data_IF_590968710056
#
_entry.id   IF_590968710056
#
_cell.length_a   1.000
_cell.length_b   1.000
_cell.length_c   1.000
_cell.angle_alpha   90.00
_cell.angle_beta   90.00
_cell.angle_gamma   90.00
#
_symmetry.space_group_name_H-M   'P 1'
#
loop_
_entity.id
_entity.type
_entity.pdbx_description
1 polymer ?
#
# COMPACT_ATOMS: atom_id res chain seq x y z
N UNK A 1 -39.11 -45.84 -23.98
CA UNK A 1 -38.00 -45.63 -22.62
C UNK A 1 -37.12 -44.61 -23.09
N UNK A 2 -37.58 -43.03 -22.61
CA UNK A 2 -36.89 -41.90 -22.82
C UNK A 2 -35.46 -41.93 -22.09
N UNK A 3 -34.28 -41.53 -22.96
CA UNK A 3 -33.03 -41.26 -22.35
C UNK A 3 -32.91 -39.95 -21.77
N UNK A 4 -33.00 -39.41 -20.75
CA UNK A 4 -33.00 -38.00 -20.47
C UNK A 4 -31.48 -37.78 -20.49
N UNK A 5 -31.01 -37.15 -21.77
CA UNK A 5 -29.23 -36.84 -21.15
C UNK A 5 -29.49 -35.52 -20.26
N UNK A 6 -28.71 -35.29 -19.65
CA UNK A 6 -28.06 -34.52 -17.74
C UNK A 6 -27.04 -33.91 -18.46
N UNK A 7 -26.94 -32.22 -18.82
CA UNK A 7 -25.76 -31.56 -19.39
C UNK A 7 -25.23 -30.83 -17.54
N UNK A 8 -24.13 -31.67 -17.10
CA UNK A 8 -23.49 -30.96 -16.34
C UNK A 8 -22.76 -29.70 -16.49
N UNK A 9 -22.91 -28.76 -16.57
CA UNK A 9 -22.41 -27.23 -16.32
C UNK A 9 -21.25 -27.00 -15.52
N UNK A 10 -20.06 -27.12 -15.61
CA UNK A 10 -19.51 -26.87 -14.78
C UNK A 10 -19.01 -25.33 -14.61
N UNK A 11 -19.37 -25.10 -13.40
CA UNK A 11 -18.93 -23.30 -13.45
C UNK A 11 -17.52 -23.10 -12.45
N UNK A 12 -16.36 -22.84 -13.73
CA UNK A 12 -15.32 -22.97 -13.10
C UNK A 12 -15.64 -21.59 -12.68
N UNK A 13 -15.36 -21.05 -11.13
CA UNK A 13 -15.15 -19.96 -10.26
C UNK A 13 -13.54 -19.81 -10.70
N UNK A 14 -13.27 -18.98 -11.61
CA UNK A 14 -11.73 -18.36 -11.03
C UNK A 14 -11.08 -17.40 -9.98
N UNK A 15 -10.91 -17.99 -9.04
CA UNK A 15 -10.37 -17.04 -7.92
C UNK A 15 -9.56 -16.61 -8.66
N UNK A 16 -9.57 -15.52 -8.66
CA UNK A 16 -8.22 -14.51 -9.12
C UNK A 16 -7.06 -14.29 -7.29
N UNK A 17 -6.11 -14.79 -8.14
CA UNK A 17 -4.97 -14.71 -6.82
C UNK A 17 -4.74 -13.65 -6.97
N UNK A 18 -3.69 -13.11 -6.10
CA UNK A 18 -3.22 -11.68 -6.72
C UNK A 18 -1.78 -12.54 -6.65
N UNK A 19 -1.09 -11.69 -7.68
CA UNK A 19 0.07 -12.56 -7.67
C UNK A 19 1.22 -11.71 -6.70
N UNK A 20 2.69 -12.71 -6.11
CA UNK A 20 3.33 -11.48 -5.29
C UNK A 20 3.82 -10.20 -5.55
N UNK A 21 4.12 -10.24 -7.09
CA UNK A 21 4.34 -9.05 -7.79
C UNK A 21 3.43 -7.88 -7.50
N UNK A 22 2.06 -7.99 -6.84
CA UNK A 22 1.21 -6.73 -7.00
C UNK A 22 0.83 -6.45 -5.38
N UNK A 23 1.55 -7.08 -4.62
CA UNK A 23 2.39 -6.13 -3.40
C UNK A 23 3.36 -5.28 -3.19
N UNK A 24 4.09 -5.29 -4.17
CA UNK A 24 4.71 -4.44 -4.46
C UNK A 24 4.67 -2.83 -5.02
N UNK A 25 4.96 -2.10 -4.85
CA UNK A 25 5.14 -0.61 -5.67
C UNK A 25 6.01 -0.85 -7.14
N UNK A 26 5.64 -0.34 -7.93
CA UNK A 26 5.70 -0.39 -9.77
C UNK A 26 7.28 0.57 -9.41
N UNK A 27 7.93 0.31 -10.29
CA UNK A 27 9.83 1.19 -10.05
C UNK A 27 9.42 2.74 -10.32
N UNK A 28 8.13 2.71 -11.53
CA UNK A 28 8.14 4.57 -11.32
C UNK A 28 7.25 5.41 -10.02
N UNK A 29 6.97 4.65 -9.27
CA UNK A 29 6.89 5.36 -7.89
C UNK A 29 7.80 5.11 -7.60
N UNK A 30 8.89 6.61 -7.41
CA UNK A 30 10.13 6.79 -6.92
C UNK A 30 9.84 7.77 -5.50
N UNK A 31 10.55 7.09 -4.76
CA UNK A 31 10.74 7.15 -3.13
C UNK A 31 11.77 9.01 -3.27
N UNK A 32 11.79 9.84 -2.96
CA UNK A 32 12.54 11.20 -2.86
C UNK A 32 12.10 11.78 -3.78
N UNK A 33 11.26 11.60 -4.67
CA UNK A 33 11.11 12.32 -6.04
C UNK A 33 9.69 13.46 -5.86
N UNK A 34 10.29 14.59 -6.41
CA UNK A 34 8.97 15.64 -6.50
C UNK A 34 7.74 15.34 -6.95
N UNK A 35 6.99 16.46 -6.29
CA UNK A 35 5.14 16.16 -7.06
C UNK A 35 5.25 15.82 -8.69
N UNK A 36 6.58 17.49 -8.80
CA UNK A 36 6.17 17.69 -10.67
C UNK A 36 7.09 16.55 -11.41
N UNK A 37 8.20 15.72 -10.83
CA UNK A 37 8.29 14.64 -11.39
C UNK A 37 7.24 13.62 -11.69
N UNK A 38 6.83 13.08 -10.52
CA UNK A 38 5.68 12.58 -10.49
C UNK A 38 3.80 12.65 -10.56
N UNK A 39 3.65 13.98 -11.38
CA UNK A 39 2.46 14.09 -12.06
C UNK A 39 2.11 12.84 -13.60
N UNK A 40 3.23 13.14 -14.19
CA UNK A 40 3.33 11.83 -15.26
C UNK A 40 2.95 9.97 -14.88
N UNK A 41 2.99 10.08 -13.72
CA UNK A 41 2.93 8.54 -13.10
C UNK A 41 1.62 8.43 -12.64
N UNK A 42 0.94 10.21 -11.71
CA UNK A 42 -0.66 9.79 -11.56
C UNK A 42 -1.19 9.39 -13.00
N UNK A 43 -1.11 10.79 -13.57
CA UNK A 43 -1.91 10.67 -15.24
C UNK A 43 -1.83 9.25 -15.68
N UNK A 44 -0.79 8.36 -15.49
CA UNK A 44 -0.83 7.02 -15.77
C UNK A 44 -1.71 5.74 -15.32
N UNK A 45 -1.08 5.83 -13.90
CA UNK A 45 -1.49 5.15 -12.84
C UNK A 45 -2.86 5.35 -12.21
N UNK A 46 -3.96 6.67 -11.97
CA UNK A 46 -4.45 6.79 -11.59
C UNK A 46 -5.93 6.78 -12.15
N UNK A 47 -7.43 6.52 -12.07
CA UNK A 47 -8.31 6.62 -12.68
C UNK A 47 -8.47 8.03 -12.61
N UNK A 48 -8.12 8.96 -11.35
CA UNK A 48 -8.35 10.17 -10.88
C UNK A 48 -7.48 10.75 -9.95
N UNK A 49 -6.72 11.74 -9.98
CA UNK A 49 -5.95 12.14 -8.88
C UNK A 49 -6.01 13.75 -8.23
N UNK A 50 -5.76 13.94 -7.10
CA UNK A 50 -5.89 15.35 -6.61
C UNK A 50 -4.96 15.36 -5.65
N UNK A 51 -4.52 16.80 -5.66
CA UNK A 51 -2.76 16.93 -5.01
C UNK A 51 -3.98 18.19 -3.77
N UNK A 52 -3.64 17.33 -2.44
CA UNK A 52 -3.99 18.74 -1.14
C UNK A 52 -3.07 18.92 -0.73
N UNK A 53 -2.77 20.23 -0.30
CA UNK A 53 -2.06 21.00 0.70
C UNK A 53 -2.31 21.09 1.90
N UNK A 54 -1.76 20.09 3.00
CA UNK A 54 -1.80 19.85 4.73
C UNK A 54 -1.44 20.55 5.37
N UNK A 55 -2.04 21.94 5.80
CA UNK A 55 -1.70 23.21 6.43
C UNK A 55 -2.76 23.24 7.89
N UNK A 56 -2.05 23.12 8.80
CA UNK A 56 -0.90 22.94 9.17
C UNK A 56 0.12 21.66 8.42
N UNK A 57 0.98 21.34 8.44
CA UNK A 57 1.99 20.48 8.50
C UNK A 57 1.80 19.46 9.39
N UNK A 58 0.86 17.83 9.10
CA UNK A 58 0.90 17.14 10.31
C UNK A 58 1.86 16.01 10.15
N UNK A 59 2.88 16.14 9.04
CA UNK A 59 4.39 14.79 9.46
C UNK A 59 5.28 16.21 10.61
N UNK A 60 5.63 15.35 10.84
CA UNK A 60 7.23 15.73 12.11
C UNK A 60 8.35 16.00 10.55
N UNK A 61 8.09 15.14 9.64
CA UNK A 61 9.48 15.63 8.54
C UNK A 61 9.51 16.90 7.55
N UNK A 62 8.18 17.25 7.58
CA UNK A 62 7.48 18.58 7.01
C UNK A 62 7.96 19.67 7.80
N UNK A 63 9.26 20.33 7.19
CA UNK A 63 9.65 22.01 7.36
C UNK A 63 8.48 23.18 6.61
N UNK A 64 8.72 22.71 5.87
CA UNK A 64 7.67 24.02 4.82
C UNK A 64 6.53 23.26 3.96
N UNK A 65 6.32 22.64 4.01
CA UNK A 65 5.21 21.82 2.85
C UNK A 65 4.41 20.36 3.17
N UNK A 66 3.41 20.14 3.14
CA UNK A 66 3.30 18.47 3.21
C UNK A 66 1.97 18.57 2.74
N UNK A 67 1.84 17.98 1.44
CA UNK A 67 0.90 17.31 0.59
C UNK A 67 0.61 15.89 -0.02
N UNK A 68 -0.32 15.70 0.14
CA UNK A 68 -0.68 14.89 -0.24
C UNK A 68 -1.11 14.58 -1.51
N UNK A 69 -0.86 13.29 -2.26
CA UNK A 69 -2.33 13.03 -3.66
C UNK A 69 -2.80 12.00 -3.11
N UNK A 70 -4.34 12.19 -3.39
CA UNK A 70 -5.51 11.01 -3.30
C UNK A 70 -5.48 10.74 -4.64
N UNK A 71 -4.87 9.05 -4.80
CA UNK A 71 -5.10 8.35 -6.33
C UNK A 71 -6.21 7.65 -6.21
N UNK A 72 -7.23 7.73 -6.89
CA UNK A 72 -8.71 7.12 -6.49
C UNK A 72 -8.32 5.92 -8.04
N UNK A 73 -8.57 4.40 -7.91
CA UNK A 73 -8.31 3.42 -8.93
C UNK A 73 -6.97 2.74 -8.81
N UNK A 74 -5.84 3.17 -7.64
CA UNK A 74 -4.32 2.74 -8.21
C UNK A 74 -4.74 1.67 -8.04
N UNK A 75 -4.25 0.55 -9.16
CA UNK A 75 -4.31 -1.04 -8.57
C UNK A 75 -3.09 -1.20 -8.59
N UNK A 76 -3.46 -2.48 -6.89
CA UNK A 76 -2.93 -2.93 -5.98
C UNK A 76 -3.78 -3.84 -5.67
N UNK A 77 -2.57 -5.36 -5.31
CA UNK A 77 -3.20 -5.91 -4.42
C UNK A 77 -4.10 -6.72 -5.15
N UNK A 78 -4.57 -7.04 -5.98
CA UNK A 78 -5.61 -7.52 -7.33
C UNK A 78 -6.69 -6.82 -7.28
N UNK A 79 -6.90 -4.75 -6.86
CA UNK A 79 -8.03 -4.66 -6.61
C UNK A 79 -7.19 -3.00 -7.35
N UNK A 80 -8.47 -2.57 -7.33
CA UNK A 80 -8.57 -1.02 -7.35
C UNK A 80 -8.32 -0.02 -5.90
N UNK A 81 -7.67 0.68 -5.78
CA UNK A 81 -7.43 1.25 -4.16
C UNK A 81 -7.52 2.78 -4.34
N UNK A 82 -7.41 3.50 -3.07
CA UNK A 82 -7.34 4.45 -2.74
C UNK A 82 -5.82 4.51 -2.34
N UNK A 83 -4.87 5.18 -2.79
CA UNK A 83 -3.36 5.50 -2.82
C UNK A 83 -3.29 6.76 -2.39
N UNK A 84 -2.89 6.97 -1.33
CA UNK A 84 -2.38 8.42 -0.98
C UNK A 84 -0.80 8.92 -0.91
N UNK A 85 -0.59 9.04 -1.98
CA UNK A 85 0.74 9.61 -2.09
C UNK A 85 1.46 11.16 -1.40
N UNK A 86 2.28 10.92 -0.19
CA UNK A 86 2.60 12.21 1.12
C UNK A 86 3.96 12.17 1.02
N UNK A 87 4.00 13.34 0.38
CA UNK A 87 5.02 14.34 0.11
C UNK A 87 5.22 15.58 1.51
N UNK A 88 6.75 15.53 2.19
CA UNK A 88 7.03 15.99 3.28
C UNK A 88 8.49 17.11 2.11
N UNK A 89 8.22 18.82 2.48
CA UNK A 89 9.14 19.29 1.62
C UNK A 89 9.13 19.29 0.13
N UNK A 90 8.27 18.78 -0.64
CA UNK A 90 8.21 18.35 -2.23
C UNK A 90 8.97 17.23 -2.47
N UNK A 91 9.38 16.17 -1.51
CA UNK A 91 9.59 14.86 -1.30
C UNK A 91 8.85 13.65 -0.94
N UNK A 92 8.52 12.87 -2.04
CA UNK A 92 7.57 11.78 -1.76
C UNK A 92 8.71 10.72 -0.36
N UNK A 93 7.40 10.70 0.58
CA UNK A 93 8.05 10.33 1.76
C UNK A 93 7.19 8.70 2.08
N UNK A 94 5.93 8.82 1.84
CA UNK A 94 4.90 8.20 1.77
C UNK A 94 3.87 7.75 0.91
N UNK A 95 3.78 5.97 1.03
CA UNK A 95 2.82 5.37 -0.19
C UNK A 95 1.60 4.68 1.03
N UNK A 96 0.45 5.27 1.34
CA UNK A 96 -0.27 4.61 1.84
C UNK A 96 -1.63 4.22 0.91
N UNK A 97 -1.99 2.71 0.71
CA UNK A 97 -2.73 2.26 -0.17
C UNK A 97 -3.68 1.43 0.72
N UNK A 98 -5.01 1.69 0.64
CA UNK A 98 -6.56 1.79 1.84
C UNK A 98 -6.78 0.11 1.28
N UNK A 99 -6.89 -0.15 1.90
CA UNK A 99 -7.85 -1.82 1.82
C UNK A 99 -8.77 -1.94 2.63
N UNK A 100 -9.73 -2.87 2.76
CA UNK A 100 -10.88 -3.32 3.65
C UNK A 100 -10.15 -4.06 4.52
N UNK A 101 -10.68 -4.08 5.79
CA UNK A 101 -10.72 -4.53 7.15
C UNK A 101 -10.34 -6.51 6.87
N UNK A 102 -11.48 -6.86 6.34
CA UNK A 102 -11.89 -8.18 5.67
C UNK A 102 -10.78 -8.68 4.89
N UNK A 103 -9.74 -8.12 4.44
CA UNK A 103 -8.40 -8.95 3.28
C UNK A 103 -7.03 -8.91 3.96
N UNK A 104 -6.98 -8.31 5.41
CA UNK A 104 -6.08 -8.25 6.28
C UNK A 104 -5.12 -9.74 6.03
N UNK A 105 -6.17 -10.54 6.62
CA UNK A 105 -5.34 -11.73 6.81
C UNK A 105 -4.74 -12.44 5.71
N UNK A 106 -5.51 -12.25 4.85
CA UNK A 106 -4.90 -12.38 3.53
C UNK A 106 -3.50 -11.91 2.85
N UNK A 107 -3.67 -10.44 3.31
CA UNK A 107 -2.38 -10.00 2.88
C UNK A 107 -1.80 -10.03 4.21
N UNK A 108 -1.50 -10.21 5.08
CA UNK A 108 -0.59 -10.34 5.56
C UNK A 108 0.23 -11.49 5.72
N UNK A 109 -0.90 -12.67 5.02
CA UNK A 109 -0.31 -14.04 4.81
C UNK A 109 0.90 -13.82 2.93
N UNK A 110 0.30 -12.78 2.09
CA UNK A 110 0.74 -12.84 0.98
C UNK A 110 2.21 -11.92 1.03
N UNK A 111 2.27 -10.96 2.28
CA UNK A 111 3.40 -10.20 2.31
C UNK A 111 4.33 -11.09 2.99
N UNK A 112 4.21 -12.10 3.59
CA UNK A 112 5.09 -12.97 4.26
C UNK A 112 5.45 -13.72 3.42
N UNK A 113 5.21 -14.25 2.38
CA UNK A 113 5.62 -14.69 1.14
C UNK A 113 6.20 -13.74 0.01
N UNK A 114 6.35 -12.71 -0.22
CA UNK A 114 7.25 -11.58 -0.65
C UNK A 114 7.73 -11.08 0.14
N UNK A 115 7.89 -10.64 1.46
CA UNK A 115 8.83 -9.80 1.66
C UNK A 115 9.64 -10.92 2.95
N UNK A 116 9.41 -12.36 3.36
CA UNK A 116 9.64 -13.18 3.84
C UNK A 116 9.39 -12.55 5.63
N UNK A 117 9.88 -12.89 6.40
CA UNK A 117 9.37 -12.63 7.53
C UNK A 117 9.88 -11.75 8.33
N UNK A 118 8.43 -11.19 9.01
CA UNK A 118 8.30 -9.44 9.55
C UNK A 118 9.51 -9.19 10.47
N UNK A 119 9.85 -8.14 11.06
CA UNK A 119 10.55 -7.32 11.31
C UNK A 119 9.27 -7.45 12.91
N UNK A 120 8.26 -6.67 12.62
CA UNK A 120 7.76 -7.06 13.98
C UNK A 120 6.09 -7.52 13.70
N UNK A 121 5.56 -8.24 14.44
CA UNK A 121 4.15 -8.71 14.37
C UNK A 121 3.01 -8.22 15.37
N UNK A 122 2.04 -7.04 15.82
CA UNK A 122 1.52 -6.95 16.81
C UNK A 122 0.23 -7.07 16.49
N UNK A 123 -0.60 -6.26 17.44
CA UNK A 123 -2.00 -6.07 17.31
C UNK A 123 -2.10 -4.57 16.20
N UNK A 124 -1.46 -3.92 16.01
CA UNK A 124 -2.14 -2.79 15.32
C UNK A 124 -1.29 -2.81 13.95
N UNK A 125 0.13 -3.97 13.69
CA UNK A 125 0.84 -3.70 11.94
C UNK A 125 1.09 -4.72 11.62
N UNK A 126 1.53 -5.50 10.98
CA UNK A 126 2.93 -6.17 10.25
C UNK A 126 3.84 -5.29 9.79
N UNK A 127 5.29 -5.35 10.44
CA UNK A 127 6.03 -4.76 9.86
C UNK A 127 7.68 -5.49 9.05
N UNK A 128 7.65 -5.24 7.88
CA UNK A 128 8.85 -6.02 7.56
C UNK A 128 9.56 -4.64 6.64
N UNK A 129 10.39 -4.30 7.90
CA UNK A 129 10.88 -2.70 8.36
C UNK A 129 12.17 -2.88 7.68
N UNK A 130 12.96 -4.06 6.88
CA UNK A 130 14.02 -4.71 5.99
C UNK A 130 14.03 -4.32 4.57
N UNK A 131 12.02 -3.87 4.21
CA UNK A 131 11.61 -3.62 2.96
C UNK A 131 11.30 -1.86 2.77
N UNK A 132 11.31 -1.67 4.27
CA UNK A 132 10.61 -0.55 3.85
C UNK A 132 8.64 -0.36 3.67
N UNK A 133 8.41 -1.48 4.28
CA UNK A 133 6.45 -2.02 3.75
C UNK A 133 6.42 -2.12 5.30
N UNK A 134 4.41 -2.05 5.45
CA UNK A 134 4.39 -2.51 7.21
C UNK A 134 2.45 -2.41 6.09
N UNK A 135 1.99 -3.83 6.71
CA UNK A 135 0.81 -3.74 6.95
C UNK A 135 -0.05 -3.21 8.04
N UNK A 136 -0.85 -2.23 8.00
CA UNK A 136 -1.94 -1.49 9.29
C UNK A 136 -3.16 -2.48 9.36
N UNK A 137 -2.82 -2.50 10.67
CA UNK A 137 -4.62 -3.37 11.12
C UNK A 137 -5.55 -2.59 11.47
N UNK A 138 -4.74 -1.55 12.57
CA UNK A 138 -5.95 -0.43 13.14
C UNK A 138 -6.72 0.25 12.09
N UNK A 139 -6.17 1.08 11.13
CA UNK A 139 -6.45 1.42 9.98
C UNK A 139 -6.00 0.37 8.58
N UNK A 140 -6.79 -0.13 7.94
CA UNK A 140 -6.41 -1.04 7.08
C UNK A 140 -5.92 -0.64 6.05
N UNK A 141 -4.11 -0.39 5.53
CA UNK A 141 -3.82 0.20 4.89
C UNK A 141 -2.19 -0.60 4.85
N UNK A 142 -1.79 -0.96 2.84
CA UNK A 142 -0.41 -1.11 3.14
C UNK A 142 0.42 0.32 3.47
N UNK A 143 1.32 0.47 3.80
CA UNK A 143 2.44 1.64 3.79
C UNK A 143 3.78 0.57 3.21
N UNK A 144 4.15 1.68 2.40
CA UNK A 144 5.40 2.36 2.08
C UNK A 144 6.19 3.30 2.06
N UNK A 145 7.42 3.58 2.78
CA UNK A 145 7.80 4.56 2.79
C UNK A 145 9.20 4.55 2.29
N UNK A 146 10.11 5.85 2.09
CA UNK A 146 11.45 6.16 1.81
C UNK A 146 12.17 5.78 2.29
N UNK A 147 13.80 5.55 1.74
CA UNK A 147 14.86 4.99 2.59
C UNK A 147 15.16 6.03 3.49
N UNK A 148 15.16 7.88 2.92
CA UNK A 148 15.92 8.47 4.03
C UNK A 148 14.86 8.44 5.44
N UNK A 149 13.47 8.23 5.80
CA UNK A 149 12.95 7.99 6.86
C UNK A 149 12.90 6.57 7.60
N UNK A 150 13.46 5.89 6.75
CA UNK A 150 13.18 4.37 7.33
C UNK A 150 13.80 4.49 8.74
N UNK A 151 15.11 4.79 9.55
CA UNK A 151 15.48 4.60 10.78
C UNK A 151 14.19 5.44 11.61
N UNK A 152 13.67 6.45 11.23
CA UNK A 152 12.69 6.91 12.14
C UNK A 152 11.52 5.60 12.03
N UNK A 153 10.66 5.40 10.95
CA UNK A 153 10.16 4.41 11.58
C UNK A 153 10.51 2.80 11.92
N UNK A 154 11.98 2.54 11.29
CA UNK A 154 12.29 1.50 12.28
C UNK A 154 11.80 2.11 13.75
N UNK A 155 12.72 2.75 14.52
CA UNK A 155 12.63 3.19 15.91
C UNK A 155 10.88 3.22 16.04
N UNK A 156 9.85 4.05 15.63
CA UNK A 156 8.63 3.68 16.05
C UNK A 156 8.31 2.03 16.07
N UNK A 157 8.36 1.57 14.74
CA UNK A 157 7.79 0.15 15.18
C UNK A 157 8.82 -0.59 15.98
N UNK A 158 9.88 -0.62 16.58
CA UNK A 158 10.66 -0.59 17.60
C UNK A 158 9.88 -0.66 19.11
N UNK A 159 9.34 1.11 19.10
CA UNK A 159 8.99 1.65 20.36
C UNK A 159 7.08 0.77 20.74
N UNK A 160 6.42 0.54 19.18
CA UNK A 160 5.18 -0.09 19.94
C UNK A 160 5.47 -1.33 19.79
N UNK A 161 5.88 -1.93 19.43
CA UNK A 161 6.16 -3.22 20.06
C UNK A 161 6.59 -3.49 20.89
N UNK A 162 7.16 -2.67 21.95
CA UNK A 162 7.81 -2.92 23.35
C UNK A 162 6.56 -2.49 24.09
N UNK A 163 5.21 -2.29 23.47
CA UNK A 163 3.73 -1.79 24.80
C UNK A 163 2.71 -3.07 24.82
#
# INVERSE_FOLDING_TARGET
MRTLLAAALIATSACATATASDLTLDDSIRFDASLDELRPVFDASCASWEAVTLNPAELPIAQTSHVQVNCQGFRHAGGNRLAEFVFADDSMAFVWVLIDAGELDGFAQDMRGVYGAPTHDTAMFTAFADHNAALRRDIPEFLFYSQSIAPMYRGWFDQMAAQ
#
